data_IF_772704062411
#
_entry.id   IF_772704062411
#
_cell.length_a   1.000
_cell.length_b   1.000
_cell.length_c   1.000
_cell.angle_alpha   90.00
_cell.angle_beta   90.00
_cell.angle_gamma   90.00
#
_symmetry.space_group_name_H-M   'P 1'
#
loop_
_entity.id
_entity.type
_entity.pdbx_description
1 polymer ?
#
# COMPACT_ATOMS: atom_id res chain seq x y z
N UNK A 1 2.48 -49.54 -51.19
CA UNK A 1 2.13 -48.73 -49.70
C UNK A 1 3.12 -48.21 -48.91
N UNK A 2 4.17 -48.26 -48.68
CA UNK A 2 5.05 -47.83 -47.80
C UNK A 2 5.50 -46.10 -47.83
N UNK A 3 5.39 -45.56 -48.98
CA UNK A 3 6.12 -44.81 -49.37
C UNK A 3 5.30 -43.63 -48.51
N UNK A 4 3.58 -43.39 -49.28
CA UNK A 4 2.80 -42.69 -48.61
C UNK A 4 2.71 -42.34 -46.73
N UNK A 5 2.99 -43.70 -46.18
CA UNK A 5 3.47 -43.79 -44.74
C UNK A 5 4.03 -42.88 -44.27
N UNK A 6 5.65 -42.80 -44.76
CA UNK A 6 6.78 -41.71 -44.66
C UNK A 6 6.07 -40.72 -45.07
N UNK A 7 5.70 -40.01 -46.06
CA UNK A 7 5.30 -38.36 -46.06
C UNK A 7 4.32 -38.13 -45.06
N UNK A 8 3.74 -39.11 -44.57
CA UNK A 8 2.48 -38.27 -43.72
C UNK A 8 3.16 -38.60 -42.29
N UNK A 9 4.23 -39.20 -42.06
CA UNK A 9 4.87 -39.19 -40.53
C UNK A 9 5.87 -37.85 -40.74
N UNK A 10 6.24 -37.57 -41.72
CA UNK A 10 7.05 -36.56 -41.86
C UNK A 10 6.09 -34.72 -41.75
N UNK A 11 5.03 -34.98 -42.71
CA UNK A 11 4.27 -33.79 -42.06
C UNK A 11 3.77 -34.09 -41.31
N UNK A 12 3.37 -35.04 -40.19
CA UNK A 12 2.70 -34.84 -38.44
C UNK A 12 3.99 -33.87 -37.55
N UNK A 13 5.18 -34.47 -37.99
CA UNK A 13 6.57 -34.23 -37.01
C UNK A 13 6.55 -32.87 -37.53
N UNK A 14 6.32 -32.18 -38.46
CA UNK A 14 5.92 -31.11 -39.29
C UNK A 14 5.27 -29.84 -38.14
N UNK A 15 4.22 -30.45 -38.43
CA UNK A 15 3.22 -29.69 -38.09
C UNK A 15 3.27 -29.48 -36.20
N UNK A 16 3.49 -30.73 -35.46
CA UNK A 16 4.27 -30.85 -34.13
C UNK A 16 5.39 -30.26 -33.77
N UNK A 17 5.94 -29.90 -34.61
CA UNK A 17 7.59 -28.65 -34.54
C UNK A 17 6.50 -27.69 -34.84
N UNK A 18 5.95 -26.91 -35.57
CA UNK A 18 5.20 -25.88 -35.69
C UNK A 18 4.36 -25.53 -34.59
N UNK A 19 3.50 -26.38 -33.98
CA UNK A 19 3.15 -26.09 -32.67
C UNK A 19 4.01 -25.56 -31.58
N UNK A 20 4.72 -26.58 -31.06
CA UNK A 20 5.93 -26.16 -30.17
C UNK A 20 6.36 -24.77 -30.36
N UNK A 21 6.46 -24.68 -31.53
CA UNK A 21 7.22 -23.46 -31.98
C UNK A 21 6.26 -22.64 -31.47
N UNK A 22 4.77 -22.15 -31.88
CA UNK A 22 3.67 -21.14 -31.75
C UNK A 22 3.16 -21.55 -30.14
N UNK A 23 3.21 -22.57 -29.40
CA UNK A 23 3.32 -22.98 -28.25
C UNK A 23 4.84 -22.21 -27.12
N UNK A 24 5.63 -21.56 -27.68
CA UNK A 24 6.34 -20.61 -27.07
C UNK A 24 5.58 -19.21 -26.79
N UNK A 25 4.83 -19.01 -25.77
CA UNK A 25 4.30 -18.28 -25.28
C UNK A 25 4.75 -17.07 -25.03
N UNK A 26 4.30 -15.79 -25.36
CA UNK A 26 5.18 -14.59 -24.96
C UNK A 26 5.41 -14.94 -23.55
N UNK A 27 6.76 -14.62 -23.17
CA UNK A 27 7.57 -14.52 -22.09
C UNK A 27 7.43 -13.23 -21.88
N UNK A 28 6.43 -12.70 -21.33
CA UNK A 28 6.53 -10.94 -21.04
C UNK A 28 8.06 -10.25 -21.27
N UNK A 29 8.44 -10.01 -22.48
CA UNK A 29 9.82 -9.33 -22.62
C UNK A 29 9.87 -7.73 -21.84
N UNK A 30 9.91 -7.50 -20.85
CA UNK A 30 10.31 -5.93 -20.68
C UNK A 30 9.26 -4.74 -20.76
N UNK A 31 7.92 -5.61 -20.49
CA UNK A 31 7.22 -4.13 -20.67
C UNK A 31 6.64 -4.15 -19.03
N UNK A 32 6.55 -2.41 -18.53
CA UNK A 32 6.26 -2.83 -17.58
C UNK A 32 5.06 -1.22 -17.38
N UNK A 33 4.34 -0.99 -16.44
CA UNK A 33 3.42 -0.15 -16.20
C UNK A 33 3.57 0.51 -14.52
N UNK A 34 3.51 1.39 -14.45
CA UNK A 34 4.25 1.76 -12.93
C UNK A 34 2.94 2.92 -12.62
N UNK A 35 2.14 2.82 -12.03
CA UNK A 35 1.38 3.59 -11.54
C UNK A 35 1.74 4.84 -10.18
N UNK A 36 1.58 6.08 -10.14
CA UNK A 36 1.64 6.78 -9.16
C UNK A 36 0.30 7.60 -8.56
N UNK A 37 0.00 7.20 -7.64
CA UNK A 37 -1.09 7.56 -6.96
C UNK A 37 -1.04 8.60 -5.46
N UNK A 38 -1.84 9.78 -5.15
CA UNK A 38 -1.80 10.50 -4.08
C UNK A 38 -3.57 10.38 -3.31
N UNK A 39 -3.32 9.56 -2.24
CA UNK A 39 -4.57 9.28 -1.73
C UNK A 39 -4.95 10.44 -0.63
N UNK A 40 -6.40 11.15 -0.73
CA UNK A 40 -6.35 11.98 0.34
C UNK A 40 -6.29 11.71 1.48
N UNK A 41 -5.64 12.03 2.79
CA UNK A 41 -5.76 12.10 4.30
C UNK A 41 -5.65 13.07 5.00
N UNK A 42 -6.93 13.37 5.82
CA UNK A 42 -6.87 14.18 6.41
C UNK A 42 -6.39 13.05 8.20
N UNK A 43 -5.58 14.12 9.06
CA UNK A 43 -5.26 13.95 10.23
C UNK A 43 -5.57 15.18 11.22
N UNK A 44 -5.75 14.32 12.48
CA UNK A 44 -6.26 15.71 13.48
C UNK A 44 -5.27 16.56 13.88
N UNK A 45 -5.59 17.77 13.23
CA UNK A 45 -4.27 18.55 13.42
C UNK A 45 -3.89 19.11 14.84
N UNK A 46 -3.00 18.52 15.17
CA UNK A 46 -2.16 18.57 16.61
C UNK A 46 -0.73 17.98 17.21
N UNK A 47 0.06 18.58 16.86
CA UNK A 47 1.25 17.95 17.20
C UNK A 47 1.29 17.10 18.74
N UNK A 48 0.55 17.30 20.00
CA UNK A 48 0.57 16.94 20.91
C UNK A 48 -0.64 16.66 21.68
N UNK A 49 -1.16 14.71 21.68
CA UNK A 49 -2.02 14.36 22.46
C UNK A 49 -2.15 13.86 23.94
N UNK A 50 -2.97 14.15 24.37
CA UNK A 50 -2.99 13.24 25.57
C UNK A 50 -3.05 11.36 25.59
N UNK A 51 -3.01 10.70 27.09
CA UNK A 51 -3.88 9.42 26.47
C UNK A 51 -5.06 9.53 27.28
N UNK A 52 -5.21 8.68 26.04
CA UNK A 52 -7.04 8.98 25.73
C UNK A 52 -7.69 9.52 24.82
N UNK A 53 -6.96 10.38 24.69
CA UNK A 53 -7.40 11.41 23.17
C UNK A 53 -7.57 10.78 22.11
N UNK A 54 -8.64 10.93 20.87
CA UNK A 54 -8.04 10.83 19.86
C UNK A 54 -7.65 10.79 19.16
N UNK A 55 -7.08 10.78 18.11
CA UNK A 55 -6.51 10.92 16.59
C UNK A 55 -7.20 10.40 15.52
N UNK A 56 -7.63 11.45 14.82
CA UNK A 56 -8.46 11.26 13.64
C UNK A 56 -8.14 11.10 12.31
N UNK A 57 -7.99 9.69 11.68
CA UNK A 57 -7.24 9.92 10.18
C UNK A 57 -8.95 9.37 9.18
N UNK A 58 -8.81 10.36 8.40
CA UNK A 58 -10.20 10.79 7.25
C UNK A 58 -9.67 10.35 6.01
N UNK A 59 -10.48 9.84 5.41
CA UNK A 59 -10.36 9.68 3.72
C UNK A 59 -10.99 9.78 3.35
N UNK A 60 -11.55 10.63 2.23
CA UNK A 60 -12.54 10.69 1.31
C UNK A 60 -12.21 10.56 -0.13
N UNK A 61 -12.17 9.36 -0.64
CA UNK A 61 -11.82 8.70 -1.77
C UNK A 61 -12.84 8.71 -3.06
N UNK A 62 -12.48 9.88 -4.26
CA UNK A 62 -13.05 10.08 -5.57
C UNK A 62 -12.77 8.94 -5.92
N UNK A 63 -14.07 8.50 -7.07
CA UNK A 63 -13.83 7.18 -7.96
C UNK A 63 -12.66 7.36 -8.76
N UNK A 64 -12.33 8.52 -9.06
CA UNK A 64 -11.28 8.64 -10.37
C UNK A 64 -10.26 9.93 -9.54
N UNK A 65 -8.97 9.27 -9.94
CA UNK A 65 -7.38 9.58 -9.31
C UNK A 65 -6.72 9.94 -10.80
N UNK A 66 -5.66 10.84 -10.42
CA UNK A 66 -4.73 11.51 -11.51
C UNK A 66 -3.81 10.32 -11.78
N UNK A 67 -3.33 9.38 -12.12
CA UNK A 67 -2.01 8.65 -12.46
C UNK A 67 -0.77 10.06 -12.43
N UNK A 68 0.02 10.27 -11.81
CA UNK A 68 0.96 11.03 -11.86
C UNK A 68 2.13 10.92 -13.10
N UNK A 69 2.06 9.54 -13.03
CA UNK A 69 3.64 8.75 -14.31
C UNK A 69 2.49 8.95 -15.68
N UNK A 70 1.43 8.55 -15.78
CA UNK A 70 0.53 8.51 -17.18
C UNK A 70 0.62 9.86 -17.71
N UNK A 71 -0.45 10.87 -16.39
CA UNK A 71 -1.20 11.92 -16.36
C UNK A 71 -2.56 11.49 -16.55
N UNK A 72 -2.97 10.32 -16.82
CA UNK A 72 -4.43 10.01 -16.99
C UNK A 72 -4.78 9.86 -15.52
N UNK A 73 -6.35 9.68 -16.23
CA UNK A 73 -7.51 9.35 -14.82
C UNK A 73 -7.31 8.00 -14.49
N UNK A 74 -7.62 7.39 -13.73
CA UNK A 74 -7.54 6.05 -13.54
C UNK A 74 -9.09 5.89 -12.56
N UNK A 75 -9.51 4.93 -13.17
CA UNK A 75 -11.05 5.05 -12.16
C UNK A 75 -11.15 3.39 -11.32
N UNK A 76 -11.43 4.08 -10.15
CA UNK A 76 -11.37 2.92 -8.68
C UNK A 76 -12.70 2.14 -8.66
N UNK A 77 -13.68 2.64 -9.42
CA UNK A 77 -15.24 2.41 -9.07
C UNK A 77 -15.42 1.13 -8.83
N UNK A 78 -15.09 0.40 -9.59
CA UNK A 78 -15.11 -1.57 -9.32
C UNK A 78 -14.28 -1.96 -8.32
N UNK A 79 -13.21 -1.27 -7.57
CA UNK A 79 -11.91 -1.79 -6.99
C UNK A 79 -12.52 -1.59 -5.27
N UNK A 80 -12.05 -2.63 -5.14
CA UNK A 80 -12.00 -3.22 -3.18
C UNK A 80 -10.82 -2.68 -3.01
N UNK A 81 -10.19 -1.60 -1.92
CA UNK A 81 -9.28 -0.72 -1.54
C UNK A 81 -9.14 -1.44 0.02
N UNK A 82 -7.83 -1.44 0.21
CA UNK A 82 -7.62 -1.71 1.70
C UNK A 82 -6.19 -1.00 2.15
N UNK A 83 -6.35 -0.06 2.86
CA UNK A 83 -5.02 0.51 3.62
C UNK A 83 -4.15 -0.25 4.92
N UNK A 84 -3.16 -0.13 4.75
CA UNK A 84 -2.56 -0.49 6.39
C UNK A 84 -2.05 0.57 7.11
N UNK A 85 -2.54 0.94 8.16
CA UNK A 85 -1.93 1.51 9.27
C UNK A 85 -0.46 1.17 9.78
N UNK A 86 0.69 1.91 9.58
CA UNK A 86 1.68 1.78 10.50
C UNK A 86 1.98 2.57 11.18
N UNK A 87 2.30 2.11 12.73
CA UNK A 87 3.02 2.94 13.38
C UNK A 87 4.30 2.89 14.18
N UNK A 88 5.05 3.86 14.51
CA UNK A 88 6.77 3.44 14.94
C UNK A 88 6.50 4.82 16.21
N UNK A 89 7.56 3.56 17.61
CA UNK A 89 7.45 4.86 18.58
C UNK A 89 8.87 5.08 18.33
N UNK A 90 9.60 6.29 18.52
CA UNK A 90 10.48 6.84 17.88
C UNK A 90 11.24 7.77 18.89
N UNK A 91 10.61 8.49 20.69
CA UNK A 91 11.01 8.99 21.40
C UNK A 91 12.34 8.31 22.35
N UNK A 92 12.97 6.79 22.23
CA UNK A 92 13.51 6.34 23.01
C UNK A 92 14.16 5.15 22.09
N UNK A 93 13.28 3.96 22.35
CA UNK A 93 14.15 2.85 21.52
C UNK A 93 13.33 2.59 20.06
N UNK A 94 13.40 2.50 18.87
CA UNK A 94 12.83 2.63 17.73
C UNK A 94 12.31 1.15 17.65
N UNK A 95 10.84 1.18 17.96
CA UNK A 95 9.90 0.53 17.91
C UNK A 95 9.12 -0.17 17.13
N UNK A 96 9.42 -0.18 15.50
CA UNK A 96 8.04 -0.62 14.49
C UNK A 96 7.39 -2.07 14.64
N UNK A 97 5.77 -1.21 14.55
CA UNK A 97 4.68 -1.52 14.86
C UNK A 97 4.05 -1.58 16.07
N UNK A 98 4.22 -0.17 16.78
CA UNK A 98 3.86 0.43 17.56
C UNK A 98 1.83 0.48 18.20
N UNK A 99 1.39 -0.74 16.93
CA UNK A 99 0.10 0.08 16.77
C UNK A 99 -0.75 -1.12 18.32
N UNK A 100 0.25 -1.50 18.90
CA UNK A 100 -0.46 -2.23 19.82
C UNK A 100 -0.12 -1.48 21.04
N UNK A 101 -0.02 -0.40 21.05
CA UNK A 101 0.24 0.75 21.59
C UNK A 101 -1.07 2.01 21.88
N UNK A 102 -2.11 1.85 21.36
CA UNK A 102 -3.04 2.17 20.62
C UNK A 102 -4.73 1.22 20.46
N UNK A 103 -5.91 2.23 20.86
CA UNK A 103 -6.71 1.17 20.79
C UNK A 103 -7.34 1.69 19.44
N UNK A 104 -7.64 1.26 18.43
CA UNK A 104 -8.17 1.41 17.58
C UNK A 104 -10.05 1.30 17.35
N UNK A 105 -10.21 2.22 16.44
CA UNK A 105 -11.58 2.28 16.38
C UNK A 105 -11.91 2.66 14.73
N UNK A 106 -13.08 2.48 13.95
CA UNK A 106 -13.89 2.78 12.77
C UNK A 106 -14.59 3.36 13.63
N UNK A 107 -14.93 4.64 12.91
CA UNK A 107 -16.22 5.62 12.96
C UNK A 107 -16.77 5.06 11.66
N UNK A 108 -15.85 5.26 10.44
CA UNK A 108 -16.70 4.59 9.09
C UNK A 108 -15.34 3.84 8.23
N UNK A 109 -16.60 3.13 7.65
CA UNK A 109 -15.24 1.67 7.18
C UNK A 109 -15.22 0.73 8.24
N UNK A 110 -14.32 -0.23 8.21
CA UNK A 110 -14.62 -1.45 8.79
C UNK A 110 -12.97 -1.90 8.87
N UNK A 111 -12.27 -2.05 10.20
CA UNK A 111 -11.31 -2.36 10.70
C UNK A 111 -11.06 -3.66 10.88
N UNK A 112 -9.88 -4.75 10.21
CA UNK A 112 -9.61 -5.67 10.45
C UNK A 112 -8.15 -6.12 10.90
N UNK A 113 -8.12 -6.91 11.87
CA UNK A 113 -6.58 -6.80 13.10
C UNK A 113 -5.99 -8.63 12.22
N UNK A 114 -5.25 -8.64 11.48
CA UNK A 114 -4.86 -10.05 11.28
C UNK A 114 -3.58 -10.72 12.72
N UNK A 115 -4.79 -11.59 13.07
CA UNK A 115 -4.18 -12.30 14.56
C UNK A 115 -2.59 -12.41 14.00
N UNK A 116 -1.88 -11.88 14.81
CA UNK A 116 -0.36 -11.78 14.88
C UNK A 116 0.29 -10.70 13.95
N UNK A 117 -0.36 -9.99 13.60
CA UNK A 117 0.07 -8.60 12.87
C UNK A 117 0.43 -8.07 14.08
N UNK A 118 1.84 -7.84 14.33
CA UNK A 118 2.45 -6.39 15.42
C UNK A 118 2.57 -5.43 14.89
N UNK A 119 2.84 -5.56 13.37
CA UNK A 119 3.15 -4.43 12.19
C UNK A 119 2.09 -3.59 11.82
N UNK A 120 1.04 -4.49 10.79
CA UNK A 120 -0.18 -3.66 10.40
C UNK A 120 -1.34 -3.92 10.46
N UNK A 121 -2.16 -2.78 10.62
CA UNK A 121 -3.80 -3.11 11.02
C UNK A 121 -4.06 -2.90 9.55
N UNK A 122 -4.81 -3.33 9.05
CA UNK A 122 -5.96 -3.54 7.90
C UNK A 122 -7.89 -2.59 7.67
N UNK A 123 -7.46 -1.54 7.24
CA UNK A 123 -8.38 -1.08 7.02
C UNK A 123 -9.25 -1.14 5.61
N UNK A 124 -10.98 -1.09 6.06
CA UNK A 124 -11.79 -1.68 4.53
C UNK A 124 -12.68 -0.49 4.52
N UNK A 125 -13.00 0.30 3.22
CA UNK A 125 -14.15 1.09 2.78
C UNK A 125 -15.01 0.20 3.38
N UNK A 126 -16.16 0.96 3.50
CA UNK A 126 -17.49 0.54 4.13
C UNK A 126 -18.28 -0.38 3.13
N UNK A 127 -18.02 0.21 1.97
CA UNK A 127 -18.55 -0.12 0.63
C UNK A 127 -17.72 0.24 -0.84
N UNK A 128 -17.46 -0.50 -1.84
CA UNK A 128 -17.00 -0.14 -2.85
C UNK A 128 -17.63 0.93 -3.45
N UNK A 129 -18.82 1.22 -3.49
CA UNK A 129 -19.35 3.07 -3.96
C UNK A 129 -19.36 4.04 -2.37
N UNK A 130 -18.73 3.27 -1.63
CA UNK A 130 -18.50 4.67 -0.61
C UNK A 130 -16.68 4.42 -0.11
N UNK A 131 -16.00 5.32 -0.53
CA UNK A 131 -15.01 5.11 -0.33
C UNK A 131 -14.03 5.82 0.70
N UNK A 132 -14.96 6.02 1.70
CA UNK A 132 -14.97 6.75 2.83
C UNK A 132 -14.53 5.91 4.16
N UNK A 133 -13.14 6.79 4.70
CA UNK A 133 -13.28 5.87 6.18
C UNK A 133 -12.62 7.11 6.99
N UNK A 134 -12.66 6.81 8.42
CA UNK A 134 -12.86 7.28 9.68
C UNK A 134 -12.34 6.34 10.43
N UNK A 135 -11.00 6.67 10.73
CA UNK A 135 -10.19 5.44 12.42
C UNK A 135 -10.36 6.54 12.95
N UNK A 136 -10.66 6.37 14.79
CA UNK A 136 -9.74 7.06 16.07
C UNK A 136 -8.56 5.95 16.14
N UNK A 137 -7.18 6.64 16.32
CA UNK A 137 -5.79 6.14 17.08
C UNK A 137 -5.94 6.91 18.09
N UNK A 138 -6.42 5.90 19.78
CA UNK A 138 -6.44 6.42 20.59
C UNK A 138 -5.10 5.96 21.55
N UNK A 139 -4.21 6.81 22.23
CA UNK A 139 -3.23 6.02 22.68
C UNK A 139 -2.81 5.97 23.86
N UNK A 140 -2.71 5.00 24.70
CA UNK A 140 -2.32 4.10 25.78
C UNK A 140 -1.19 4.42 26.35
N UNK A 141 -0.01 4.88 25.44
CA UNK A 141 1.32 4.71 26.59
C UNK A 141 2.18 6.59 26.08
N UNK A 142 2.49 7.28 26.64
CA UNK A 142 2.70 8.33 26.34
C UNK A 142 4.30 8.21 25.39
N UNK A 143 4.33 9.23 24.89
CA UNK A 143 5.98 9.58 23.76
C UNK A 143 5.55 9.53 22.44
N UNK A 144 7.01 9.82 21.86
CA UNK A 144 6.54 10.15 20.45
C UNK A 144 6.49 9.24 19.03
N UNK A 145 5.39 9.23 18.28
CA UNK A 145 5.52 7.99 17.23
C UNK A 145 5.27 8.60 16.27
N UNK A 146 5.70 8.11 14.77
CA UNK A 146 4.94 8.12 13.61
C UNK A 146 4.56 7.15 12.98
N UNK A 147 3.37 7.63 12.02
CA UNK A 147 2.33 6.82 11.58
C UNK A 147 2.02 6.92 10.74
N UNK A 148 1.79 6.17 9.31
CA UNK A 148 1.42 6.39 8.11
C UNK A 148 0.09 5.44 7.95
N UNK A 149 -0.40 5.88 6.53
CA UNK A 149 -1.56 4.96 5.97
C UNK A 149 -0.67 4.80 4.33
N UNK A 150 -1.15 3.39 4.17
CA UNK A 150 -0.11 3.21 2.99
C UNK A 150 -1.34 1.82 2.16
N UNK A 151 -1.81 1.94 1.01
CA UNK A 151 -2.24 0.74 0.45
C UNK A 151 -1.77 -0.20 0.00
N UNK A 152 -2.71 -1.07 0.46
CA UNK A 152 -2.05 -2.44 1.22
C UNK A 152 -1.67 -3.19 -0.60
N UNK A 153 -0.91 -4.22 -0.73
CA UNK A 153 -0.13 -4.32 -2.16
C UNK A 153 -1.10 -5.18 -2.88
N UNK A 154 -2.40 -5.51 -2.41
CA UNK A 154 -3.61 -6.16 -2.87
C UNK A 154 -4.23 -5.53 -3.51
N UNK A 155 -5.52 -5.35 -4.55
CA UNK A 155 -6.61 -5.03 -5.45
C UNK A 155 -7.21 -5.85 -5.21
N UNK A 156 -7.90 -6.07 -5.16
CA UNK A 156 -9.10 -7.33 -5.67
C UNK A 156 -10.13 -6.36 -6.53
N UNK A 157 -9.79 -6.78 -7.76
CA UNK A 157 -11.25 -6.59 -8.80
C UNK A 157 -12.19 -7.60 -8.35
N UNK A 158 -13.46 -7.50 -8.23
CA UNK A 158 -14.27 -7.76 -8.13
C UNK A 158 -15.35 -8.98 -9.14
N UNK A 159 -14.56 -8.09 -10.47
CA UNK A 159 -14.93 -8.72 -11.88
C UNK A 159 -13.81 -9.70 -12.38
N UNK A 160 -13.12 -9.50 -11.94
CA UNK A 160 -11.61 -10.65 -12.40
C UNK A 160 -11.27 -11.00 -11.19
N UNK A 161 -10.80 -11.91 -10.70
CA UNK A 161 -9.97 -12.70 -9.69
C UNK A 161 -8.70 -12.62 -9.31
N UNK A 162 -8.02 -11.92 -10.27
CA UNK A 162 -6.73 -11.68 -10.68
C UNK A 162 -5.87 -10.95 -10.05
N UNK A 163 -4.87 -10.82 -9.90
CA UNK A 163 -3.52 -10.13 -9.20
C UNK A 163 -3.67 -8.29 -10.33
N UNK A 164 -4.01 -7.54 -9.37
CA UNK A 164 -3.73 -6.27 -10.10
C UNK A 164 -3.47 -5.51 -11.74
N UNK A 165 -4.41 -6.54 -12.61
CA UNK A 165 -4.57 -6.10 -13.81
C UNK A 165 -5.22 -4.48 -14.03
N UNK A 166 -4.77 -3.77 -13.59
CA UNK A 166 -5.49 -2.23 -13.66
C UNK A 166 -5.39 -2.27 -14.81
N UNK A 167 -4.65 -2.15 -16.07
CA UNK A 167 -5.12 -2.11 -17.56
C UNK A 167 -5.56 -3.67 -18.19
N UNK A 168 -6.12 -3.74 -18.91
CA UNK A 168 -6.29 -4.89 -19.80
C UNK A 168 -4.90 -4.41 -20.42
N UNK A 169 -3.56 -5.17 -20.38
CA UNK A 169 -2.56 -5.28 -21.04
C UNK A 169 -1.56 -6.13 -21.34
N UNK A 170 -1.15 -6.41 -21.36
CA UNK A 170 -0.30 -7.40 -21.66
C UNK A 170 1.22 -7.34 -20.76
N UNK A 171 1.44 -6.07 -19.97
CA UNK A 171 2.30 -5.60 -19.27
C UNK A 171 2.31 -5.98 -17.80
N UNK A 172 3.54 -5.95 -17.11
CA UNK A 172 3.19 -6.24 -15.67
C UNK A 172 3.30 -4.90 -15.37
N UNK A 173 2.24 -4.71 -14.17
CA UNK A 173 1.68 -3.40 -13.71
C UNK A 173 2.26 -3.70 -12.20
N UNK A 174 2.51 -2.72 -11.41
CA UNK A 174 2.70 -2.51 -10.09
C UNK A 174 2.48 -0.92 -10.19
N UNK A 175 2.40 -0.75 -8.12
CA UNK A 175 2.02 0.93 -7.93
C UNK A 175 3.68 1.04 -7.45
N UNK A 176 4.01 2.32 -7.99
CA UNK A 176 4.94 3.16 -7.19
C UNK A 176 5.33 3.09 -6.08
N UNK A 177 5.97 2.59 -5.20
CA UNK A 177 6.45 2.76 -3.73
C UNK A 177 6.21 4.13 -3.05
N UNK A 178 6.22 5.09 -3.72
CA UNK A 178 5.85 6.28 -2.84
C UNK A 178 4.01 6.66 -3.18
N UNK A 179 3.31 5.52 -3.56
CA UNK A 179 2.00 5.77 -3.22
C UNK A 179 1.61 5.45 -2.05
N UNK A 180 1.11 6.86 -1.59
CA UNK A 180 1.06 7.19 0.02
C UNK A 180 -0.22 7.61 -0.14
N UNK A 181 -1.06 7.59 1.55
CA UNK A 181 -1.86 8.54 1.49
C UNK A 181 -1.63 9.84 2.11
N UNK A 182 -2.00 10.79 1.35
CA UNK A 182 -0.78 12.28 2.14
C UNK A 182 -1.87 13.18 2.98
N UNK A 183 -0.77 12.47 4.34
CA UNK A 183 -1.38 13.32 5.40
C UNK A 183 -1.68 15.00 5.32
N UNK A 184 -2.77 15.57 5.67
CA UNK A 184 -2.83 16.91 5.44
C UNK A 184 -2.36 17.91 3.70
N UNK A 185 -2.72 17.03 3.29
CA UNK A 185 -2.00 18.09 2.09
C UNK A 185 -0.28 17.94 1.87
N UNK A 186 -0.46 17.09 2.39
CA UNK A 186 1.18 16.76 2.36
C UNK A 186 2.07 17.88 3.45
N UNK A 187 1.67 17.86 4.48
CA UNK A 187 1.69 19.19 5.13
C UNK A 187 2.19 17.65 6.56
N UNK A 188 3.37 17.44 6.65
CA UNK A 188 4.17 16.64 7.30
C UNK A 188 4.55 17.66 8.66
N UNK A 189 4.50 16.65 9.74
CA UNK A 189 5.26 16.49 11.31
C UNK A 189 6.58 16.43 11.74
N UNK A 190 7.07 16.10 11.04
CA UNK A 190 8.63 15.44 11.25
C UNK A 190 9.49 16.50 11.56
N UNK A 191 9.55 17.31 11.87
CA UNK A 191 10.14 18.45 12.52
C UNK A 191 10.44 17.91 13.95
N UNK A 192 8.94 17.18 14.46
CA UNK A 192 9.42 16.65 15.67
C UNK A 192 9.56 15.70 16.27
N UNK A 193 10.27 15.02 14.89
CA UNK A 193 11.01 13.49 15.68
C UNK A 193 12.63 13.86 14.41
N UNK A 194 12.71 14.87 13.73
CA UNK A 194 13.98 15.74 13.45
C UNK A 194 15.13 15.22 14.30
N UNK A 195 16.26 14.98 14.05
CA UNK A 195 17.53 14.75 14.72
C UNK A 195 17.72 13.52 15.63
N UNK A 196 16.19 12.78 15.59
CA UNK A 196 15.76 11.31 16.70
C UNK A 196 16.80 10.04 15.61
N UNK A 197 17.86 10.01 16.04
CA UNK A 197 18.79 8.48 15.21
C UNK A 197 18.68 7.33 16.28
N UNK A 198 17.97 6.08 15.37
CA UNK A 198 18.19 5.04 16.49
C UNK A 198 18.74 4.05 15.53
N UNK A 199 19.62 2.84 15.95
CA UNK A 199 19.66 1.74 15.67
C UNK A 199 18.59 1.23 15.08
N UNK A 200 18.61 0.34 13.39
CA UNK A 200 17.50 -0.75 13.35
C UNK A 200 18.41 -1.97 14.19
N UNK A 201 17.42 -2.86 14.70
CA UNK A 201 17.82 -4.03 15.11
C UNK A 201 18.35 -5.20 14.05
N UNK A 202 17.87 -4.87 12.47
CA UNK A 202 17.31 -5.48 11.53
C UNK A 202 18.82 -5.89 10.68
N UNK A 203 19.39 -4.50 10.67
CA UNK A 203 20.61 -3.55 9.83
C UNK A 203 22.14 -3.33 10.61
N UNK A 204 22.15 -3.04 12.07
CA UNK A 204 22.99 -2.03 12.56
C UNK A 204 23.28 -1.24 12.30
N UNK A 205 22.59 -0.68 11.27
CA UNK A 205 22.21 1.00 10.53
C UNK A 205 21.74 1.84 11.49
N UNK A 206 22.53 2.94 12.05
CA UNK A 206 22.15 3.95 12.47
C UNK A 206 20.94 4.43 10.97
N UNK A 207 19.92 4.67 11.97
CA UNK A 207 18.42 4.84 11.16
C UNK A 207 18.00 6.41 11.47
N UNK A 208 18.54 7.45 11.37
CA UNK A 208 17.95 8.77 11.55
C UNK A 208 16.25 9.16 10.85
N UNK A 209 15.68 9.40 11.52
CA UNK A 209 14.15 9.64 11.03
C UNK A 209 14.21 10.62 9.82
N UNK A 210 15.37 11.40 9.46
CA UNK A 210 14.82 11.97 8.63
C UNK A 210 15.79 10.89 7.07
N UNK A 211 16.40 10.33 7.19
CA UNK A 211 17.51 10.05 5.98
C UNK A 211 16.20 8.62 5.95
N UNK A 212 15.12 8.02 6.39
CA UNK A 212 14.50 7.00 5.81
C UNK A 212 13.03 7.07 5.21
N UNK A 213 13.34 7.19 3.56
CA UNK A 213 12.51 6.86 2.14
C UNK A 213 10.91 6.93 2.74
N UNK A 214 10.33 6.62 4.29
CA UNK A 214 9.47 5.94 4.48
C UNK A 214 8.67 7.75 5.22
N UNK A 215 9.27 8.46 5.08
CA UNK A 215 9.08 9.86 6.04
C UNK A 215 8.28 10.63 4.45
N UNK A 216 8.72 10.79 3.69
CA UNK A 216 8.19 11.44 2.55
C UNK A 216 6.67 10.76 2.03
N UNK A 217 5.93 12.53 2.62
CA UNK A 217 4.71 12.81 2.28
C UNK A 217 3.59 11.86 3.04
N UNK A 218 3.64 10.61 3.29
CA UNK A 218 2.31 9.88 3.51
C UNK A 218 2.78 9.78 5.65
N UNK A 219 3.68 9.78 6.24
CA UNK A 219 3.59 9.44 7.54
C UNK A 219 3.19 10.96 8.69
N UNK A 220 2.13 10.67 9.79
CA UNK A 220 2.12 11.66 10.74
C UNK A 220 2.92 11.65 11.69
N UNK A 221 3.86 12.30 12.61
CA UNK A 221 4.39 12.29 13.59
C UNK A 221 3.56 13.38 14.56
N UNK A 222 3.73 12.47 16.11
CA UNK A 222 2.50 13.26 16.99
C UNK A 222 3.56 13.19 18.54
N UNK A 223 3.25 13.81 19.11
CA UNK A 223 4.06 13.13 20.99
C UNK A 223 2.13 13.04 21.62
N UNK A 224 2.78 12.25 22.76
CA UNK A 224 1.77 11.96 23.55
C UNK A 224 2.42 12.27 25.35
N UNK A 225 1.30 12.99 26.05
CA UNK A 225 2.07 13.17 26.98
C UNK A 225 0.66 12.46 28.18
N UNK A 226 0.90 12.61 29.61
CA UNK A 226 0.29 12.08 30.47
C UNK A 226 -1.39 12.69 30.84
#
# INVERSE_FOLDING_TARGET
MFFNVIVMYKLYVFLLLFSLAAACGKRHSGCYIEYGFEFPLSVTPNDVFSIGDTIWYEMDLPNQLLDKNSGNYFDFTNYELFFNLSTSKVDTNFVYGATHLFDIYAEIGTVTQEVNSFVYTHFHFKSINEKRFKIGLIPKKKGCYDSSIRLANVFIDKEENNDLNIGDTDCWEYLWPDTYAFTNNGQCNHYLVDGICQYSPYDSLLICSVDSVHFTKGAYAFCVKD
#
